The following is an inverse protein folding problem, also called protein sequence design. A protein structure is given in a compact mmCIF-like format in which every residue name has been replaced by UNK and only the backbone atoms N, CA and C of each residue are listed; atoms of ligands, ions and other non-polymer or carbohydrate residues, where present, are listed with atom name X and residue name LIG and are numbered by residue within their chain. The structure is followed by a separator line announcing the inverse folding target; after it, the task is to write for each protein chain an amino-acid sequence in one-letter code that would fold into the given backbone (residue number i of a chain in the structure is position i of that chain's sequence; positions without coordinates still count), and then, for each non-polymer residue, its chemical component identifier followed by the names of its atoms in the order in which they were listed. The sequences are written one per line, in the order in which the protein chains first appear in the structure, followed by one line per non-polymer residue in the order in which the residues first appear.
data_IF_346671719377
#
_entry.id   IF_346671719377
#
_cell.length_a   1.000
_cell.length_b   1.000
_cell.length_c   1.000
_cell.angle_alpha   90.00
_cell.angle_beta   90.00
_cell.angle_gamma   90.00
#
_symmetry.space_group_name_H-M   'P 1'
#
loop_
_entity.id
_entity.type
_entity.pdbx_description
1 polymer ?
#
# COMPACT_ATOMS: atom_id res chain seq x y z
N UNK A 1 5.71 -40.15 19.64
CA UNK A 1 6.14 -38.88 18.68
C UNK A 1 5.15 -37.48 19.51
N UNK A 2 6.27 -36.51 19.54
CA UNK A 2 5.54 -35.51 20.09
C UNK A 2 4.48 -35.35 18.70
N UNK A 3 3.46 -34.96 18.51
CA UNK A 3 3.33 -34.25 17.50
C UNK A 3 3.52 -32.57 17.84
N UNK A 4 4.59 -32.54 17.89
CA UNK A 4 4.92 -30.42 17.68
C UNK A 4 3.78 -30.31 16.58
N UNK A 5 2.62 -29.95 17.90
CA UNK A 5 1.83 -28.69 16.88
C UNK A 5 2.75 -27.21 17.40
N UNK A 6 3.26 -27.12 16.17
CA UNK A 6 3.80 -25.84 16.01
C UNK A 6 2.37 -24.95 15.62
N UNK A 7 1.71 -24.28 16.52
CA UNK A 7 0.94 -23.26 16.62
C UNK A 7 1.63 -22.46 15.64
N UNK A 8 0.51 -22.25 14.38
CA UNK A 8 0.93 -21.10 13.74
C UNK A 8 1.04 -20.26 14.56
N UNK A 9 2.41 -18.95 14.18
CA UNK A 9 2.82 -17.95 15.01
C UNK A 9 1.07 -17.21 15.06
N UNK A 10 1.14 -16.78 16.13
CA UNK A 10 -0.24 -16.33 16.29
C UNK A 10 -0.58 -15.17 15.54
N UNK A 11 0.55 -13.88 15.39
CA UNK A 11 0.53 -12.57 14.86
C UNK A 11 1.30 -13.07 13.68
N UNK A 12 0.50 -13.14 11.74
CA UNK A 12 0.70 -12.58 10.67
C UNK A 12 1.25 -11.39 11.15
N UNK A 13 2.24 -11.37 11.16
CA UNK A 13 2.78 -9.73 11.02
C UNK A 13 2.75 -8.70 9.24
N UNK A 14 1.98 -7.75 9.64
CA UNK A 14 2.08 -7.33 8.28
C UNK A 14 3.03 -6.91 6.83
N UNK A 15 2.88 -7.95 5.57
CA UNK A 15 3.57 -7.16 4.59
C UNK A 15 4.34 -6.47 4.75
N UNK A 16 3.86 -5.15 4.75
CA UNK A 16 4.60 -3.86 4.75
C UNK A 16 3.55 -2.65 5.28
N UNK A 17 3.85 -1.64 4.95
CA UNK A 17 3.24 -0.54 4.95
C UNK A 17 2.72 0.28 4.34
N UNK A 18 2.01 1.08 3.76
CA UNK A 18 1.35 2.58 2.36
C UNK A 18 2.40 3.67 3.09
N UNK A 19 2.66 4.45 1.98
CA UNK A 19 3.16 5.51 2.42
C UNK A 19 2.50 6.65 3.71
N UNK A 20 1.35 6.30 4.16
CA UNK A 20 0.51 6.83 4.90
C UNK A 20 0.24 6.13 6.21
N UNK A 21 0.92 4.96 5.97
CA UNK A 21 0.87 4.55 7.41
C UNK A 21 0.27 3.11 7.70
N UNK A 22 -0.76 2.89 6.76
CA UNK A 22 -1.55 1.53 6.65
C UNK A 22 -0.77 0.30 6.44
N UNK A 23 -1.10 -0.70 6.98
CA UNK A 23 -0.83 -1.28 7.05
C UNK A 23 -1.18 -2.48 5.94
N UNK A 24 -0.09 -3.33 5.68
CA UNK A 24 -0.43 -4.13 4.33
C UNK A 24 -0.45 -5.83 4.79
N UNK A 25 -1.90 -6.33 4.82
CA UNK A 25 -1.68 -7.34 4.95
C UNK A 25 -1.37 -8.48 3.63
N UNK A 26 -0.77 -9.81 4.44
CA UNK A 26 -0.18 -10.95 3.45
C UNK A 26 -1.24 -11.63 2.54
N UNK A 27 -0.68 -11.31 1.19
CA UNK A 27 -1.57 -11.57 0.11
C UNK A 27 -3.28 -10.79 -0.17
N UNK A 28 -2.96 -9.24 0.26
CA UNK A 28 -4.02 -7.79 -0.29
C UNK A 28 -3.35 -8.02 -1.28
N UNK A 29 -3.91 -7.86 -2.15
CA UNK A 29 -3.86 -7.44 -3.82
C UNK A 29 -4.15 -6.11 -4.04
N UNK A 30 -3.75 -5.44 -5.49
CA UNK A 30 -4.10 -4.33 -6.07
C UNK A 30 -3.24 -2.82 -5.04
N UNK A 31 -2.08 -3.16 -4.56
CA UNK A 31 -1.15 -2.83 -3.71
C UNK A 31 0.15 -2.54 -4.79
N UNK A 32 0.15 -0.96 -5.61
CA UNK A 32 0.89 -0.27 -6.39
C UNK A 32 2.33 0.34 -5.23
N UNK A 33 3.50 -0.08 -5.85
CA UNK A 33 4.44 0.79 -5.67
C UNK A 33 4.92 1.77 -6.73
N UNK A 34 5.31 3.23 -5.86
CA UNK A 34 5.00 4.22 -6.56
C UNK A 34 6.88 4.66 -6.74
N UNK A 35 7.71 4.13 -5.81
CA UNK A 35 9.13 4.72 -5.69
C UNK A 35 9.34 3.42 -4.73
N UNK A 36 11.14 2.91 -5.02
CA UNK A 36 11.89 1.67 -4.41
C UNK A 36 10.96 1.43 -2.92
N UNK A 37 10.03 0.55 -2.50
CA UNK A 37 9.87 0.58 -0.67
C UNK A 37 8.70 1.68 -0.38
N UNK A 38 8.06 2.48 -1.23
CA UNK A 38 6.86 2.89 -0.98
C UNK A 38 5.39 2.44 -1.87
N UNK A 39 4.67 2.21 -0.79
CA UNK A 39 3.71 1.60 -1.38
C UNK A 39 1.95 2.22 -1.24
N UNK A 40 1.27 2.04 -2.50
CA UNK A 40 -0.02 2.54 -1.88
C UNK A 40 -1.00 1.56 -1.92
N UNK A 41 -2.48 1.96 -1.14
CA UNK A 41 -2.95 1.13 -1.70
C UNK A 41 -4.29 1.97 -2.67
N UNK A 42 -5.20 1.12 -3.02
CA UNK A 42 -5.63 1.77 -4.15
C UNK A 42 -6.69 3.01 -3.55
N UNK A 43 -7.65 2.97 -2.21
CA UNK A 43 -7.97 3.82 -1.41
C UNK A 43 -7.09 5.22 -1.58
N UNK A 44 -5.67 4.67 -1.15
CA UNK A 44 -4.83 6.08 -1.11
C UNK A 44 -4.93 6.83 -2.64
N UNK A 45 -4.75 5.91 -3.83
CA UNK A 45 -4.30 6.44 -4.95
C UNK A 45 -5.13 7.63 -5.22
N UNK A 46 -5.96 7.94 -4.97
CA UNK A 46 -6.93 9.06 -5.39
C UNK A 46 -5.76 10.47 -4.37
N UNK A 47 -5.90 10.34 -3.32
CA UNK A 47 -5.32 11.04 -2.59
C UNK A 47 -4.08 11.25 -2.86
N UNK A 48 -3.17 10.30 -3.29
CA UNK A 48 -1.45 10.59 -3.59
C UNK A 48 -1.76 11.05 -5.35
N UNK A 49 -2.18 11.10 -5.63
CA UNK A 49 -2.52 12.00 -7.35
C UNK A 49 -2.88 13.40 -6.96
N UNK A 50 -3.97 13.60 -5.99
CA UNK A 50 -4.04 15.06 -5.62
C UNK A 50 -2.90 15.67 -5.14
N UNK A 51 -2.29 15.01 -4.26
CA UNK A 51 -1.17 15.86 -3.71
C UNK A 51 -0.17 15.91 -4.21
N UNK A 52 0.74 14.89 -5.40
CA UNK A 52 1.89 14.96 -6.28
C UNK A 52 1.30 15.36 -7.99
N UNK A 53 -0.07 15.99 -8.12
CA UNK A 53 -0.12 16.38 -9.67
C UNK A 53 -0.37 17.78 -9.79
N UNK A 54 0.11 18.59 -10.09
CA UNK A 54 0.16 20.08 -10.62
C UNK A 54 -1.31 20.44 -11.37
N UNK A 55 -2.35 21.07 -11.15
CA UNK A 55 -3.56 21.42 -11.57
C UNK A 55 -2.94 22.16 -12.96
N UNK A 56 -3.44 21.98 -14.03
CA UNK A 56 -3.31 22.46 -15.38
C UNK A 56 -4.80 22.99 -16.33
N UNK A 57 -4.52 24.25 -16.61
CA UNK A 57 -6.04 25.15 -16.81
C UNK A 57 -5.54 24.31 -18.47
N UNK A 58 -7.01 23.87 -18.54
CA UNK A 58 -6.94 23.38 -20.16
C UNK A 58 -7.77 24.30 -21.36
N UNK A 59 -8.29 25.58 -20.44
CA UNK A 59 -8.53 26.14 -21.24
C UNK A 59 -7.56 27.38 -21.83
N UNK A 60 -6.10 27.74 -21.13
CA UNK A 60 -5.63 28.49 -21.39
C UNK A 60 -4.89 27.53 -22.18
N UNK A 61 -4.68 28.33 -23.75
CA UNK A 61 -3.88 28.00 -24.66
C UNK A 61 -2.09 27.96 -24.37
N UNK A 62 -1.25 27.03 -24.47
CA UNK A 62 0.13 27.21 -23.86
C UNK A 62 0.70 28.10 -25.07
#
# INVERSE_FOLDING_TARGET
MPNDRIDPPEDELPWGYTIYGEEIELGELDIREIEPGRYLNPEEFERYIKDNSTSVNTEERQ
#
